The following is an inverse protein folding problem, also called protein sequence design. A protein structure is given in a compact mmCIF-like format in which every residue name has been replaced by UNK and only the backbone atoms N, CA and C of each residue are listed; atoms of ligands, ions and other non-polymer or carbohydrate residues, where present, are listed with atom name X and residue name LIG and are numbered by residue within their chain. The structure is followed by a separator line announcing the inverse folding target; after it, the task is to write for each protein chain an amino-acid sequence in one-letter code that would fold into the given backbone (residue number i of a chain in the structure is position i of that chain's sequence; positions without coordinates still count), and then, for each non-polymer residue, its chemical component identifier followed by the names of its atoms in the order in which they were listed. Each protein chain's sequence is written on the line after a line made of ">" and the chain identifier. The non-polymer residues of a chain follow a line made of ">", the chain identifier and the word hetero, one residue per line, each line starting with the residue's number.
data_IF_766986443326
#
_entry.id   IF_766986443326
#
_cell.length_a   1.000
_cell.length_b   1.000
_cell.length_c   1.000
_cell.angle_alpha   90.00
_cell.angle_beta   90.00
_cell.angle_gamma   90.00
#
_symmetry.space_group_name_H-M   'P 1'
#
loop_
_entity.id
_entity.type
_entity.pdbx_description
1 polymer ?
#
# COMPACT_ATOMS: atom_id res chain seq x y z
N UNK A 1 14.30 -26.76 -7.12
CA UNK A 1 15.59 -27.23 -6.34
C UNK A 1 16.51 -26.52 -7.05
N UNK A 2 17.36 -26.44 -8.12
CA UNK A 2 18.23 -26.23 -8.61
C UNK A 2 19.22 -24.59 -8.09
N UNK A 3 18.53 -23.69 -7.82
CA UNK A 3 18.25 -22.43 -7.26
C UNK A 3 18.73 -21.87 -5.84
N UNK A 4 17.92 -22.46 -5.31
CA UNK A 4 18.05 -22.47 -3.76
C UNK A 4 19.62 -23.22 -3.50
N UNK A 5 20.17 -24.05 -4.18
CA UNK A 5 21.09 -25.14 -3.92
C UNK A 5 22.30 -23.49 -3.96
N UNK A 6 22.72 -23.04 -4.70
CA UNK A 6 23.15 -22.43 -4.81
C UNK A 6 23.80 -21.03 -4.03
N UNK A 7 22.65 -20.78 -3.37
CA UNK A 7 22.30 -19.73 -2.26
C UNK A 7 23.52 -19.94 -1.19
N UNK A 8 23.58 -21.10 -0.70
CA UNK A 8 24.80 -21.46 0.74
C UNK A 8 26.21 -21.02 -0.13
N UNK A 9 26.78 -21.22 -1.50
CA UNK A 9 28.12 -21.34 -2.24
C UNK A 9 27.96 -19.55 -2.56
N UNK A 10 27.10 -19.12 -1.89
CA UNK A 10 26.95 -16.86 -2.08
C UNK A 10 27.31 -16.89 -0.75
N UNK A 11 27.06 -17.84 0.18
CA UNK A 11 27.44 -17.39 1.64
C UNK A 11 26.05 -17.00 2.33
N UNK A 12 24.90 -17.54 1.90
CA UNK A 12 23.55 -17.07 2.74
C UNK A 12 23.18 -16.11 2.06
N UNK A 13 23.70 -15.30 3.05
CA UNK A 13 23.37 -13.82 3.25
C UNK A 13 24.38 -12.45 3.27
N UNK A 14 25.48 -13.05 2.02
CA UNK A 14 26.52 -11.77 1.97
C UNK A 14 26.74 -10.59 1.79
N UNK A 15 27.70 -9.76 1.35
CA UNK A 15 27.78 -8.14 1.48
C UNK A 15 26.81 -7.60 -0.12
N UNK A 16 26.37 -8.40 -0.98
CA UNK A 16 25.71 -8.31 -2.20
C UNK A 16 23.96 -8.18 -1.75
N UNK A 17 23.49 -9.50 -1.22
CA UNK A 17 22.81 -9.82 -1.19
C UNK A 17 21.93 -8.84 0.36
N UNK A 18 23.10 -8.18 1.34
CA UNK A 18 22.32 -7.41 1.76
C UNK A 18 22.16 -5.85 1.82
N UNK A 19 23.05 -5.90 0.93
CA UNK A 19 23.14 -3.86 0.14
C UNK A 19 21.79 -4.35 -0.73
N UNK A 20 21.49 -4.85 -1.35
CA UNK A 20 20.11 -5.14 -2.18
C UNK A 20 18.75 -5.51 -1.38
N UNK A 21 18.71 -6.49 -0.21
CA UNK A 21 17.68 -6.83 0.34
C UNK A 21 17.40 -4.75 1.10
N UNK A 22 18.22 -4.37 1.73
CA UNK A 22 18.22 -3.03 2.42
C UNK A 22 17.69 -2.00 1.65
N UNK A 23 18.19 -1.93 0.36
CA UNK A 23 17.37 -0.79 -0.77
C UNK A 23 15.72 -1.43 -0.76
N UNK A 24 15.65 -2.95 -0.65
CA UNK A 24 14.30 -3.41 -0.89
C UNK A 24 13.50 -3.49 0.15
N UNK A 25 14.30 -3.43 1.10
CA UNK A 25 13.21 -2.61 2.47
C UNK A 25 12.63 -1.61 2.87
N UNK A 26 13.57 -0.68 2.06
CA UNK A 26 13.15 1.06 2.43
C UNK A 26 11.50 1.53 1.82
N UNK A 27 11.61 0.61 -0.06
CA UNK A 27 9.90 1.06 -0.14
C UNK A 27 8.81 0.45 0.82
N UNK A 28 9.02 -0.61 1.66
CA UNK A 28 7.77 -1.10 2.45
C UNK A 28 7.59 0.18 3.81
N UNK A 29 8.85 1.14 3.75
CA UNK A 29 8.40 2.19 4.62
C UNK A 29 7.21 2.98 4.09
N UNK A 30 7.25 3.31 2.91
CA UNK A 30 6.64 3.76 1.94
C UNK A 30 4.57 3.19 1.71
N UNK A 31 5.15 1.63 1.31
CA UNK A 31 3.63 1.37 1.55
C UNK A 31 2.70 1.70 2.79
N UNK A 32 4.49 1.21 3.76
CA UNK A 32 3.10 1.38 5.60
C UNK A 32 2.96 2.96 5.37
N UNK A 33 2.98 3.95 4.96
CA UNK A 33 2.79 5.07 5.02
C UNK A 33 1.34 5.99 4.55
N UNK A 34 1.38 5.00 3.17
CA UNK A 34 0.19 5.03 2.14
C UNK A 34 -0.89 3.95 3.05
N UNK A 35 -0.79 3.18 3.45
CA UNK A 35 -1.70 1.90 4.32
C UNK A 35 -2.34 2.59 5.74
N UNK A 36 -1.54 3.59 6.67
CA UNK A 36 -1.86 4.17 7.25
C UNK A 36 -2.37 6.00 7.42
N UNK A 37 -2.27 6.57 5.98
CA UNK A 37 -2.72 7.56 6.20
C UNK A 37 -3.93 7.61 6.14
N UNK A 38 -4.89 6.84 5.90
CA UNK A 38 -6.22 7.44 5.71
C UNK A 38 -7.06 7.64 7.02
N UNK A 39 -6.38 7.17 8.09
CA UNK A 39 -7.09 7.74 9.44
C UNK A 39 -6.28 9.18 9.86
N UNK A 40 -5.37 9.71 9.22
CA UNK A 40 -5.36 10.97 9.44
C UNK A 40 -5.91 11.75 8.41
N UNK A 41 -5.44 11.54 7.16
CA UNK A 41 -6.54 12.44 5.94
C UNK A 41 -7.94 12.49 6.06
N UNK A 42 -8.55 11.24 6.93
CA UNK A 42 -10.49 11.35 7.17
C UNK A 42 -9.87 11.59 8.29
N UNK A 43 -9.10 12.48 8.87
CA UNK A 43 -9.71 12.78 10.55
C UNK A 43 -11.15 12.92 10.67
N UNK A 44 -11.71 12.81 11.95
CA UNK A 44 -13.23 12.80 11.94
C UNK A 44 -12.90 14.18 12.97
N UNK A 45 -13.28 15.45 12.32
CA UNK A 45 -13.01 16.59 13.62
C UNK A 45 -14.29 16.93 13.61
N UNK A 46 -14.54 17.41 15.23
CA UNK A 46 -15.77 18.07 16.16
C UNK A 46 -16.29 19.28 15.04
N UNK A 47 -17.02 18.65 14.92
CA UNK A 47 -18.49 19.64 14.04
C UNK A 47 -19.74 20.01 14.88
N UNK A 48 -20.30 21.37 14.65
CA UNK A 48 -21.73 21.51 14.51
C UNK A 48 -22.69 22.20 13.91
N UNK A 49 -23.62 22.51 13.43
CA UNK A 49 -24.54 22.92 12.34
C UNK A 49 -24.06 24.21 12.47
N UNK A 50 -23.94 24.66 11.44
CA UNK A 50 -24.06 26.08 10.27
C UNK A 50 -25.10 26.98 10.99
N UNK A 51 -25.68 27.95 11.86
CA UNK A 51 -26.95 28.44 11.66
C UNK A 51 -27.50 29.38 11.41
N UNK A 52 -28.14 29.53 10.55
CA UNK A 52 -28.66 30.48 9.23
C UNK A 52 -28.06 31.93 9.11
N UNK A 53 -27.53 33.10 10.21
CA UNK A 53 -27.46 33.80 10.36
C UNK A 53 -25.77 33.62 10.50
N UNK A 54 -25.01 32.25 10.39
CA UNK A 54 -23.33 32.82 10.29
C UNK A 54 -22.77 32.56 8.81
N UNK A 55 -21.82 33.41 9.27
CA UNK A 55 -20.70 33.40 7.62
C UNK A 55 -19.66 31.84 7.60
N UNK A 56 -19.44 31.52 6.65
CA UNK A 56 -18.45 30.06 6.69
C UNK A 56 -17.29 29.77 7.82
N UNK A 57 -17.34 31.26 7.71
CA UNK A 57 -15.71 31.21 8.51
C UNK A 57 -16.29 31.70 10.06
N UNK A 58 -16.87 31.93 10.69
CA UNK A 58 -17.81 31.44 11.72
C UNK A 58 -16.82 30.20 13.03
N UNK A 59 -16.60 30.90 14.28
CA UNK A 59 -15.81 29.94 15.13
C UNK A 59 -16.55 28.74 15.51
N UNK A 60 -16.40 27.43 15.96
CA UNK A 60 -16.49 26.23 16.41
C UNK A 60 -17.25 27.03 17.69
N UNK A 61 -16.79 27.32 18.25
CA UNK A 61 -17.82 27.69 19.88
C UNK A 61 -18.56 28.81 19.57
N UNK A 62 -19.47 28.14 20.06
CA UNK A 62 -20.69 29.02 20.47
C UNK A 62 -21.34 29.05 21.63
N UNK A 63 -21.37 30.64 22.36
CA UNK A 63 -21.93 30.90 23.46
C UNK A 63 -23.67 30.12 24.17
N UNK A 64 -24.36 30.24 22.99
CA UNK A 64 -25.50 30.24 23.09
C UNK A 64 -26.22 28.39 22.45
N UNK A 65 -24.94 27.37 22.80
CA UNK A 65 -25.28 26.02 22.13
C UNK A 65 -26.18 25.78 22.71
N UNK A 66 -27.06 25.91 23.83
CA UNK A 66 -28.15 25.33 24.64
C UNK A 66 -29.28 25.88 23.50
N UNK A 67 -29.38 26.94 23.37
CA UNK A 67 -30.67 27.29 22.72
C UNK A 67 -30.67 27.18 20.92
N UNK A 68 -29.78 26.66 20.57
CA UNK A 68 -29.43 26.65 19.19
C UNK A 68 -29.28 24.85 18.72
N UNK A 69 -28.57 24.34 19.54
CA UNK A 69 -28.70 22.82 19.03
C UNK A 69 -28.85 22.03 19.97
N UNK A 70 -29.77 20.87 19.71
CA UNK A 70 -30.31 20.01 20.77
C UNK A 70 -29.54 19.31 21.38
N UNK A 71 -29.99 18.68 22.50
CA UNK A 71 -28.99 17.28 23.69
C UNK A 71 -29.34 16.47 23.20
N UNK A 72 -28.46 15.57 22.42
CA UNK A 72 -28.08 14.33 22.20
C UNK A 72 -28.40 13.32 23.78
N UNK A 73 -29.56 13.05 24.35
CA UNK A 73 -29.43 11.98 25.81
C UNK A 73 -28.75 10.68 25.50
N UNK A 74 -28.70 9.90 23.95
CA UNK A 74 -27.91 9.08 24.04
C UNK A 74 -26.27 8.97 23.71
N UNK A 75 -25.76 10.09 23.23
CA UNK A 75 -24.22 10.18 22.91
C UNK A 75 -24.21 11.04 23.75
N UNK A 76 -24.59 11.89 25.33
CA UNK A 76 -24.23 12.67 26.12
C UNK A 76 -23.89 13.74 25.83
N UNK A 77 -24.09 14.14 25.19
CA UNK A 77 -22.90 15.60 24.03
C UNK A 77 -24.33 16.55 23.53
N UNK A 78 -23.99 17.74 23.29
CA UNK A 78 -24.97 18.73 22.08
C UNK A 78 -24.81 17.32 20.44
N UNK A 79 -25.90 17.91 19.75
CA UNK A 79 -26.06 17.09 18.55
C UNK A 79 -25.31 17.87 17.35
N UNK A 80 -24.47 17.01 16.63
CA UNK A 80 -23.73 17.17 15.52
C UNK A 80 -23.85 17.71 14.55
N UNK A 81 -25.58 17.13 14.49
CA UNK A 81 -26.06 16.42 12.76
C UNK A 81 -27.67 17.59 12.75
N UNK A 82 -28.03 18.16 14.21
CA UNK A 82 -29.33 18.48 13.89
C UNK A 82 -29.20 19.97 14.46
N UNK A 83 -29.74 20.75 14.20
CA UNK A 83 -30.14 22.19 15.15
C UNK A 83 -31.51 22.49 15.37
N UNK A 84 -32.49 23.37 16.39
CA UNK A 84 -33.32 23.85 16.67
C UNK A 84 -33.72 24.41 15.42
N UNK A 85 -35.15 24.58 14.81
CA UNK A 85 -35.51 25.24 14.13
C UNK A 85 -36.49 26.47 14.90
N UNK A 86 -35.94 27.57 14.61
CA UNK A 86 -35.92 28.67 15.26
C UNK A 86 -35.53 29.86 14.46
N UNK A 87 -36.62 31.03 14.22
CA UNK A 87 -35.56 32.53 14.22
C UNK A 87 -34.68 32.71 14.55
N UNK A 88 -33.55 32.75 14.76
CA UNK A 88 -32.48 33.40 16.13
C UNK A 88 -32.51 34.43 15.82
N UNK A 89 -33.38 35.52 15.98
CA UNK A 89 -33.35 37.09 16.21
C UNK A 89 -32.93 37.12 17.83
N UNK A 90 -32.16 38.65 17.93
CA UNK A 90 -31.90 38.48 19.25
C UNK A 90 -32.78 38.84 20.58
N UNK A 91 -34.44 38.59 19.90
CA UNK A 91 -35.55 38.44 20.74
C UNK A 91 -35.44 36.75 20.93
N UNK A 92 -35.61 36.15 20.76
CA UNK A 92 -35.37 34.78 20.68
C UNK A 92 -34.21 34.09 21.75
N UNK A 93 -32.84 34.47 21.96
CA UNK A 93 -32.09 34.41 23.01
C UNK A 93 -32.54 34.81 24.39
N UNK A 94 -33.34 36.36 23.97
CA UNK A 94 -33.90 36.89 25.46
C UNK A 94 -34.92 35.98 25.74
N UNK A 95 -35.96 35.04 25.23
CA UNK A 95 -36.70 34.85 25.85
C UNK A 95 -36.69 33.27 26.16
N UNK A 96 -35.57 32.98 26.30
CA UNK A 96 -34.94 31.45 27.27
C UNK A 96 -36.03 30.46 26.48
N UNK A 97 -36.89 30.68 25.74
CA UNK A 97 -37.70 29.40 25.53
C UNK A 97 -37.26 28.87 24.40
N UNK A 98 -36.91 27.13 24.29
CA UNK A 98 -35.84 26.63 23.66
C UNK A 98 -37.28 26.09 22.00
N UNK A 99 -36.67 26.38 21.00
CA UNK A 99 -37.90 25.64 19.64
C UNK A 99 -37.84 23.90 20.48
N UNK A 100 -39.15 23.15 19.99
CA UNK A 100 -39.39 22.05 20.52
C UNK A 100 -38.86 21.04 18.48
N UNK A 101 -38.66 21.82 17.80
CA UNK A 101 -38.41 21.22 16.62
C UNK A 101 -36.85 21.41 16.28
N UNK A 102 -36.80 19.90 15.61
CA UNK A 102 -35.40 19.79 15.09
C UNK A 102 -35.07 19.58 13.58
N UNK A 103 -34.53 20.55 13.03
CA UNK A 103 -34.12 20.57 11.65
C UNK A 103 -32.59 19.31 11.66
N UNK A 104 -32.68 19.03 10.29
CA UNK A 104 -30.70 18.25 9.85
C UNK A 104 -30.43 19.65 9.33
N UNK A 105 -29.03 19.72 9.50
CA UNK A 105 -28.05 20.34 8.85
C UNK A 105 -27.73 20.55 7.52
N UNK A 106 -27.50 21.36 6.94
CA UNK A 106 -27.00 21.58 5.51
C UNK A 106 -25.70 21.97 5.51
N UNK A 107 -25.33 22.50 6.27
CA UNK A 107 -23.89 23.51 6.50
C UNK A 107 -23.01 22.74 7.95
N UNK A 108 -21.97 22.91 8.01
CA UNK A 108 -21.11 22.24 9.16
C UNK A 108 -20.10 23.34 9.36
N UNK A 109 -19.63 23.66 10.67
CA UNK A 109 -18.66 24.58 11.02
C UNK A 109 -17.70 23.47 11.89
N UNK A 110 -16.66 23.92 11.47
CA UNK A 110 -15.01 22.56 11.72
C UNK A 110 -14.70 22.87 13.20
N UNK A 111 -14.21 22.74 14.27
CA UNK A 111 -13.50 22.78 14.98
C UNK A 111 -11.78 22.60 14.05
N UNK A 112 -10.98 23.90 13.89
CA UNK A 112 -9.99 24.19 13.62
C UNK A 112 -8.39 24.28 14.23
N UNK A 113 -8.90 23.91 15.43
CA UNK A 113 -7.77 23.92 16.37
C UNK A 113 -6.83 23.25 16.35
N UNK A 114 -7.12 21.75 16.01
CA UNK A 114 -6.18 20.26 16.24
C UNK A 114 -5.64 20.36 14.75
N UNK A 115 -6.54 20.13 13.77
CA UNK A 115 -6.33 20.31 11.86
C UNK A 115 -6.85 21.32 11.23
N UNK A 116 -6.10 21.84 10.30
CA UNK A 116 -6.56 22.86 9.55
C UNK A 116 -7.46 22.62 8.33
N UNK A 117 -7.20 20.90 7.65
CA UNK A 117 -8.42 20.92 7.11
C UNK A 117 -8.05 18.93 7.01
N UNK A 118 -9.02 18.58 6.88
CA UNK A 118 -9.72 17.16 6.48
C UNK A 118 -9.92 16.61 5.40
N UNK A 119 -10.20 15.34 4.50
CA UNK A 119 -10.99 15.43 3.57
C UNK A 119 -12.60 15.42 4.02
N UNK A 120 -12.86 14.72 5.20
CA UNK A 120 -13.83 15.40 5.93
C UNK A 120 -14.58 16.11 5.65
N UNK A 121 -13.71 17.70 6.34
CA UNK A 121 -14.30 18.93 6.70
C UNK A 121 -14.43 19.44 4.93
N UNK A 122 -13.25 18.77 3.95
CA UNK A 122 -13.37 19.67 2.56
C UNK A 122 -14.63 19.01 1.63
N UNK A 123 -14.87 17.42 2.01
CA UNK A 123 -16.03 16.96 1.10
C UNK A 123 -17.62 16.95 2.15
N UNK A 124 -17.20 17.43 3.26
CA UNK A 124 -18.70 17.42 3.99
C UNK A 124 -19.22 16.34 4.26
N UNK A 125 -18.08 15.19 4.73
CA UNK A 125 -18.68 13.97 5.04
C UNK A 125 -19.04 13.86 6.16
N UNK A 126 -19.96 13.87 6.85
CA UNK A 126 -20.19 13.87 8.27
C UNK A 126 -21.79 13.93 8.06
N UNK A 127 -22.40 13.12 9.37
CA UNK A 127 -23.72 12.72 9.48
C UNK A 127 -23.70 11.21 8.52
N UNK A 128 -25.16 11.73 7.64
CA UNK A 128 -25.70 11.04 6.81
C UNK A 128 -24.62 10.19 5.76
N UNK A 129 -23.81 11.42 5.50
CA UNK A 129 -22.48 10.92 4.95
C UNK A 129 -20.90 10.65 5.57
N UNK A 130 -21.38 10.19 6.37
CA UNK A 130 -20.41 9.86 7.40
C UNK A 130 -19.91 8.39 7.32
N UNK A 131 -20.39 7.22 6.49
CA UNK A 131 -20.37 6.57 5.64
C UNK A 131 -19.47 6.43 4.65
N UNK A 132 -19.22 7.08 3.99
CA UNK A 132 -18.28 7.18 2.72
C UNK A 132 -17.06 7.35 3.44
N UNK A 133 -16.57 7.63 4.56
CA UNK A 133 -14.93 7.82 5.26
C UNK A 133 -14.66 6.46 5.44
N UNK A 134 -15.74 5.07 5.71
CA UNK A 134 -15.25 4.19 6.04
C UNK A 134 -15.73 2.89 4.94
N UNK A 135 -16.28 3.83 3.81
CA UNK A 135 -16.20 2.82 2.25
C UNK A 135 -14.83 3.55 1.77
N UNK A 136 -14.57 4.57 1.60
CA UNK A 136 -13.11 4.70 1.12
C UNK A 136 -11.78 4.19 1.63
N UNK A 137 -11.57 3.66 3.25
CA UNK A 137 -10.80 3.19 3.47
C UNK A 137 -11.07 1.73 3.35
N UNK A 138 -12.24 1.08 3.16
CA UNK A 138 -12.67 -0.35 2.70
C UNK A 138 -12.47 -0.31 1.00
N UNK A 139 -12.21 0.62 0.29
CA UNK A 139 -12.01 0.24 -1.27
C UNK A 139 -10.59 0.27 -1.38
N UNK A 140 -9.75 0.99 -0.32
CA UNK A 140 -8.15 1.11 -0.23
C UNK A 140 -7.75 -0.57 -0.03
N UNK A 141 -8.63 -1.71 0.81
CA UNK A 141 -8.32 -2.79 1.35
C UNK A 141 -8.56 -3.83 -0.03
N UNK A 142 -9.59 -3.35 -0.46
CA UNK A 142 -10.25 -4.00 -1.97
C UNK A 142 -9.31 -4.17 -2.62
N UNK A 143 -8.80 -2.51 -2.73
CA UNK A 143 -7.66 -2.65 -3.96
C UNK A 143 -6.34 -2.99 -3.78
N UNK A 144 -5.88 -3.48 -2.36
CA UNK A 144 -4.82 -4.10 -2.09
C UNK A 144 -5.22 -5.50 -2.28
N UNK A 145 -5.96 -6.09 -2.26
CA UNK A 145 -6.63 -7.73 -2.59
C UNK A 145 -6.13 -7.75 -4.05
N UNK A 146 -7.43 -6.76 -4.65
CA UNK A 146 -6.86 -6.94 -6.32
C UNK A 146 -5.30 -6.64 -6.50
N UNK A 147 -4.64 -6.09 -6.39
CA UNK A 147 -3.29 -5.64 -6.65
C UNK A 147 -2.31 -6.67 -6.16
N UNK A 148 -2.57 -7.55 -5.11
CA UNK A 148 -1.82 -8.48 -4.42
C UNK A 148 -1.87 -9.52 -5.72
N UNK A 149 -3.09 -10.17 -6.46
CA UNK A 149 -3.10 -10.98 -7.31
C UNK A 149 -2.78 -10.66 -8.55
N UNK A 150 -2.81 -9.26 -9.01
CA UNK A 150 -2.60 -9.06 -10.13
C UNK A 150 -1.19 -8.57 -10.50
N UNK A 151 -0.68 -7.42 -9.64
CA UNK A 151 0.69 -7.31 -9.32
C UNK A 151 1.56 -8.61 -8.95
N UNK A 152 1.12 -9.34 -8.59
CA UNK A 152 1.82 -10.69 -7.94
C UNK A 152 1.77 -11.61 -9.38
N UNK A 153 0.86 -11.99 -10.26
CA UNK A 153 1.15 -12.54 -11.26
C UNK A 153 1.64 -12.04 -12.68
N UNK A 154 1.21 -10.57 -12.60
CA UNK A 154 2.25 -9.77 -13.27
C UNK A 154 3.80 -9.97 -13.30
N UNK A 155 4.16 -10.07 -12.09
CA UNK A 155 5.27 -9.91 -11.59
C UNK A 155 6.02 -11.40 -11.84
N UNK A 156 5.17 -12.33 -12.30
CA UNK A 156 5.99 -13.81 -12.37
C UNK A 156 6.16 -13.84 -13.76
N UNK A 157 4.79 -13.17 -14.53
CA UNK A 157 4.87 -12.99 -16.04
C UNK A 157 5.45 -12.23 -17.16
N UNK A 158 5.89 -11.41 -16.50
CA UNK A 158 6.56 -9.86 -17.29
C UNK A 158 8.09 -9.77 -16.40
N UNK A 159 8.51 -10.39 -15.37
CA UNK A 159 9.62 -9.65 -14.40
C UNK A 159 9.27 -9.12 -13.16
N UNK A 160 10.20 -9.55 -11.95
CA UNK A 160 9.90 -8.81 -10.66
C UNK A 160 10.06 -7.00 -10.90
N UNK A 161 11.36 -7.30 -11.79
CA UNK A 161 11.96 -5.44 -11.44
C UNK A 161 10.75 -4.70 -12.56
N UNK A 162 10.47 -4.80 -13.07
CA UNK A 162 9.70 -3.65 -14.04
C UNK A 162 8.24 -3.62 -13.36
N UNK A 163 7.90 -4.83 -13.11
CA UNK A 163 6.91 -4.41 -12.15
C UNK A 163 6.49 -4.21 -10.70
N UNK A 164 7.71 -4.07 -9.89
CA UNK A 164 7.87 -3.56 -9.23
C UNK A 164 8.37 -1.57 -9.16
N UNK A 165 8.69 -1.12 -10.21
CA UNK A 165 8.91 0.00 -10.63
C UNK A 165 7.43 0.44 -11.38
N UNK A 166 6.71 0.00 -12.23
CA UNK A 166 5.75 0.04 -12.54
C UNK A 166 4.42 0.38 -11.38
N UNK A 167 4.60 -0.21 -10.49
CA UNK A 167 3.70 -0.43 -9.23
C UNK A 167 3.82 0.93 -8.42
N UNK A 168 5.33 1.32 -8.20
CA UNK A 168 5.79 2.30 -7.57
C UNK A 168 5.59 3.66 -8.56
N UNK A 169 5.71 3.76 -9.74
CA UNK A 169 5.25 4.91 -10.55
C UNK A 169 3.81 5.43 -10.06
N UNK A 170 2.76 3.94 -10.49
CA UNK A 170 1.55 3.89 -10.47
C UNK A 170 1.25 4.59 -8.98
N UNK A 171 1.59 4.03 -7.87
CA UNK A 171 1.05 4.79 -6.40
C UNK A 171 1.65 6.16 -6.34
N UNK A 172 2.97 6.57 -6.84
CA UNK A 172 3.29 8.38 -6.80
C UNK A 172 2.02 9.01 -8.14
N UNK A 173 2.11 8.08 -8.59
CA UNK A 173 0.61 8.98 -9.70
C UNK A 173 -0.76 9.28 -9.01
N UNK A 174 -0.99 8.34 -8.63
CA UNK A 174 -2.17 8.01 -7.75
C UNK A 174 -2.38 8.62 -6.28
N UNK A 175 -1.12 8.88 -6.13
CA UNK A 175 -1.12 9.68 -4.69
C UNK A 175 -1.41 10.67 -4.84
N UNK A 176 -0.48 11.41 -5.70
CA UNK A 176 -0.43 13.09 -6.04
C UNK A 176 -2.26 13.30 -6.64
N UNK A 177 -2.61 12.64 -7.66
CA UNK A 177 -3.69 12.68 -8.06
C UNK A 177 -4.83 12.83 -6.94
N UNK A 178 -4.34 11.64 -6.17
CA UNK A 178 -5.36 11.76 -4.38
C UNK A 178 -5.59 13.19 -3.87
N UNK A 179 -3.81 13.87 -4.18
CA UNK A 179 -3.60 14.86 -3.06
C UNK A 179 -4.77 16.12 -3.74
N UNK A 180 -4.72 16.04 -5.51
CA UNK A 180 -5.50 17.15 -6.15
C UNK A 180 -6.82 16.84 -6.47
N UNK A 181 -7.54 15.87 -5.81
CA UNK A 181 -9.24 15.58 -6.05
C UNK A 181 -10.06 16.75 -5.82
N UNK A 182 -10.53 16.82 -6.34
CA UNK A 182 -11.50 17.80 -6.05
C UNK A 182 -12.75 17.44 -6.11
N UNK A 183 -13.63 16.28 -6.11
CA UNK A 183 -14.59 15.38 -5.68
C UNK A 183 -14.06 13.79 -5.13
N UNK A 184 -14.86 13.84 -4.37
CA UNK A 184 -14.72 12.78 -3.04
C UNK A 184 -14.70 11.32 -4.00
N UNK A 185 -15.54 10.89 -5.01
CA UNK A 185 -15.30 9.71 -5.31
C UNK A 185 -14.00 8.99 -6.15
N UNK A 186 -13.53 11.00 -6.64
CA UNK A 186 -12.14 10.20 -7.39
C UNK A 186 -11.14 10.42 -6.46
N UNK A 187 -11.05 11.13 -5.11
CA UNK A 187 -9.81 10.78 -4.18
C UNK A 187 -10.31 9.11 -3.48
N UNK A 188 -11.44 8.20 -3.22
CA UNK A 188 -11.74 6.87 -3.03
C UNK A 188 -11.27 6.30 -4.09
N UNK A 189 -11.37 6.25 -5.49
CA UNK A 189 -10.61 5.84 -6.96
C UNK A 189 -9.42 5.73 -6.50
N UNK A 190 -9.02 7.05 -6.38
CA UNK A 190 -7.80 7.07 -6.50
C UNK A 190 -6.84 6.37 -5.13
N UNK A 191 -7.69 6.01 -4.24
CA UNK A 191 -7.53 5.09 -2.76
C UNK A 191 -7.22 3.98 -3.20
N UNK A 192 -8.19 3.01 -3.99
CA UNK A 192 -8.21 2.09 -4.95
C UNK A 192 -6.84 1.28 -5.00
N UNK A 193 -6.93 2.28 -5.98
CA UNK A 193 -5.44 2.43 -6.69
C UNK A 193 -4.19 2.08 -6.11
N UNK A 194 -3.79 3.69 -5.23
CA UNK A 194 -3.18 3.33 -4.11
C UNK A 194 -2.98 2.41 -3.33
N UNK A 195 -4.29 1.58 -3.14
CA UNK A 195 -4.12 0.00 -1.87
C UNK A 195 -3.54 -1.02 -3.10
N UNK A 196 -3.99 -0.84 -4.46
CA UNK A 196 -3.45 -2.08 -5.15
C UNK A 196 -2.17 -1.92 -5.30
N UNK A 197 -1.18 -0.62 -5.52
CA UNK A 197 -0.36 -0.47 -6.07
C UNK A 197 1.01 -0.30 -4.60
N UNK A 198 0.13 -0.08 -3.43
CA UNK A 198 0.88 -0.87 -2.56
C UNK A 198 1.43 -2.20 -2.26
N UNK A 199 0.38 -3.03 -2.37
CA UNK A 199 0.34 -4.11 -2.48
C UNK A 199 0.97 -4.70 -3.68
N UNK A 200 1.68 -4.05 -5.03
CA UNK A 200 2.14 -4.65 -5.92
C UNK A 200 3.49 -3.95 -5.68
N UNK A 201 4.19 -3.07 -4.70
CA UNK A 201 5.31 -2.70 -4.44
C UNK A 201 5.75 -3.77 -3.69
N UNK A 202 4.84 -3.81 -2.23
CA UNK A 202 5.55 -4.46 -1.06
C UNK A 202 5.68 -5.66 -1.69
N UNK A 203 4.90 -6.57 -2.14
CA UNK A 203 4.97 -7.90 -2.08
C UNK A 203 6.11 -8.15 -3.08
N UNK A 204 6.11 -7.43 -4.17
CA UNK A 204 7.02 -7.66 -5.35
C UNK A 204 8.15 -7.16 -4.45
N UNK A 205 8.53 -6.25 -3.81
CA UNK A 205 9.79 -6.50 -3.24
C UNK A 205 9.94 -7.32 -2.44
N UNK A 206 9.32 -7.45 -1.34
CA UNK A 206 9.11 -8.89 -0.68
C UNK A 206 10.10 -9.73 -1.55
N UNK A 207 9.20 -10.49 -1.96
CA UNK A 207 9.58 -11.70 -3.00
C UNK A 207 10.92 -11.81 -3.49
N UNK A 208 11.43 -10.48 -4.08
CA UNK A 208 12.84 -10.43 -4.77
C UNK A 208 14.08 -10.72 -3.73
N UNK A 209 13.38 -9.67 -2.74
CA UNK A 209 14.40 -9.49 -0.98
C UNK A 209 14.72 -11.16 -0.83
N UNK A 210 13.31 -12.07 -0.44
CA UNK A 210 13.59 -13.02 -0.26
C UNK A 210 14.22 -14.42 -0.91
N UNK A 211 14.01 -13.75 -2.32
CA UNK A 211 14.63 -15.24 -3.09
C UNK A 211 16.07 -14.20 -3.33
N UNK A 212 16.95 -13.62 -2.97
CA UNK A 212 18.15 -13.45 -2.33
C UNK A 212 19.20 -13.66 -1.14
N UNK A 213 17.80 -14.20 -0.32
CA UNK A 213 18.13 -15.01 1.03
C UNK A 213 17.88 -16.76 1.26
N UNK A 214 19.30 -17.05 1.51
CA UNK A 214 19.32 -18.11 1.76
C UNK A 214 18.07 -18.91 2.81
N UNK A 215 18.39 -19.84 2.72
CA UNK A 215 16.70 -20.55 3.04
C UNK A 215 16.91 -20.51 4.84
N UNK A 216 18.15 -20.57 5.55
CA UNK A 216 18.05 -20.40 6.67
C UNK A 216 17.79 -19.21 7.58
N UNK A 217 18.27 -17.77 6.59
CA UNK A 217 18.27 -16.33 7.22
C UNK A 217 16.72 -15.89 6.51
N UNK A 218 16.15 -16.92 6.08
CA UNK A 218 14.95 -16.06 5.48
C UNK A 218 13.89 -15.58 6.45
N UNK A 219 13.62 -16.65 7.75
CA UNK A 219 12.75 -15.60 8.56
C UNK A 219 13.16 -14.66 9.56
N UNK A 220 14.64 -14.27 9.62
CA UNK A 220 15.17 -13.11 10.21
C UNK A 220 14.65 -12.08 9.08
N UNK A 221 14.98 -12.52 7.91
CA UNK A 221 14.94 -11.79 6.35
C UNK A 221 13.16 -10.87 6.83
N UNK A 222 12.62 -11.90 6.74
CA UNK A 222 11.12 -11.60 6.79
C UNK A 222 10.63 -10.28 7.93
N UNK A 223 11.46 -10.94 9.33
CA UNK A 223 11.16 -10.38 10.42
C UNK A 223 11.90 -8.73 10.13
N UNK A 224 12.93 -8.70 9.54
CA UNK A 224 13.47 -7.02 9.94
C UNK A 224 12.80 -6.49 8.86
N UNK A 225 12.33 -6.90 7.78
CA UNK A 225 11.20 -6.49 7.28
C UNK A 225 10.44 -5.62 7.42
N UNK A 226 9.39 -6.72 8.59
CA UNK A 226 8.32 -5.66 9.13
C UNK A 226 8.84 -4.56 10.04
N UNK A 227 10.28 -4.58 10.59
CA UNK A 227 10.58 -3.42 11.05
C UNK A 227 10.65 -2.29 10.48
N UNK A 228 11.12 -2.69 8.92
CA UNK A 228 10.69 -1.28 8.55
C UNK A 228 9.25 -0.78 8.46
N UNK A 229 8.39 -1.81 7.93
CA UNK A 229 6.94 -1.26 7.90
C UNK A 229 6.93 -0.72 9.18
N UNK A 230 6.75 -1.13 10.17
CA UNK A 230 6.49 -0.41 11.57
C UNK A 230 7.08 0.77 11.69
N UNK A 231 8.38 0.94 11.24
CA UNK A 231 8.62 2.28 11.29
C UNK A 231 8.07 3.19 10.26
N UNK A 232 7.56 2.70 9.19
CA UNK A 232 6.78 3.61 8.32
C UNK A 232 5.16 4.08 8.75
N UNK A 233 4.58 3.10 9.82
CA UNK A 233 3.90 3.56 10.48
C UNK A 233 4.07 4.31 11.56
N UNK A 234 4.66 4.46 12.51
CA UNK A 234 5.58 5.45 13.47
C UNK A 234 5.62 7.00 12.30
N UNK A 235 6.53 6.83 11.17
CA UNK A 235 6.74 8.09 11.07
C UNK A 235 5.43 8.47 10.43
N UNK A 236 4.49 7.95 9.79
CA UNK A 236 3.05 8.25 9.38
C UNK A 236 2.49 9.65 10.18
N UNK A 237 2.61 8.53 11.29
CA UNK A 237 2.00 9.87 12.81
C UNK A 237 2.63 10.72 13.00
N UNK A 238 4.57 10.64 12.78
CA UNK A 238 4.97 12.20 12.99
C UNK A 238 4.43 13.07 11.83
N UNK A 239 4.47 12.43 10.34
CA UNK A 239 4.18 13.39 9.61
C UNK A 239 2.77 14.16 10.09
N UNK A 240 1.80 13.13 10.23
CA UNK A 240 0.40 13.71 10.53
C UNK A 240 0.30 14.76 11.43
N UNK A 241 1.43 14.63 12.65
CA UNK A 241 1.46 15.61 14.01
C UNK A 241 2.21 17.17 13.49
N UNK A 242 2.61 17.45 12.52
CA UNK A 242 3.52 18.63 11.79
C UNK A 242 2.51 18.69 10.87
N UNK A 243 2.10 18.02 9.60
CA UNK A 243 1.33 18.32 8.64
C UNK A 243 -0.36 18.14 8.67
N UNK A 244 -0.49 19.32 9.38
CA UNK A 244 -2.26 19.57 9.76
C UNK A 244 -3.27 19.74 8.40
N UNK A 245 -2.88 19.89 7.01
CA UNK A 245 -3.15 19.75 6.24
C UNK A 245 -3.48 18.41 5.23
N UNK A 246 -4.28 18.00 4.95
CA UNK A 246 -4.65 16.45 4.49
C UNK A 246 -4.18 16.41 3.07
N UNK A 247 -3.81 17.54 1.95
CA UNK A 247 -3.55 17.78 1.02
C UNK A 247 -2.36 17.09 1.01
N UNK A 248 -1.61 18.36 1.44
CA UNK A 248 0.13 18.49 1.85
C UNK A 248 0.61 17.37 2.54
N UNK A 249 -0.52 16.73 3.21
CA UNK A 249 -0.05 15.41 3.97
C UNK A 249 0.31 13.99 2.98
N UNK A 250 -1.11 14.12 2.09
CA UNK A 250 -0.92 13.09 0.86
C UNK A 250 -0.09 13.66 0.40
N UNK A 251 0.74 14.54 -0.36
CA UNK A 251 1.89 15.19 -1.21
C UNK A 251 3.22 14.60 -0.47
N UNK A 252 3.44 14.80 0.98
CA UNK A 252 4.57 14.37 1.31
C UNK A 252 4.75 13.16 2.00
N UNK A 253 3.45 11.83 1.95
CA UNK A 253 3.31 10.68 2.03
C UNK A 253 4.15 9.79 0.65
N UNK A 254 3.63 10.58 -0.46
CA UNK A 254 4.13 10.05 -1.73
C UNK A 254 5.07 10.65 -2.73
N UNK A 255 5.59 11.82 -1.99
CA UNK A 255 6.86 12.18 -2.79
C UNK A 255 8.25 11.26 -2.79
N UNK A 256 8.39 10.87 -1.11
CA UNK A 256 9.09 9.58 -0.96
C UNK A 256 10.04 8.63 -1.86
N UNK A 257 8.52 8.57 -2.75
CA UNK A 257 8.62 7.69 -3.71
C UNK A 257 8.89 7.98 -4.86
N UNK A 258 9.19 9.26 -5.59
CA UNK A 258 10.50 9.33 -6.57
C UNK A 258 11.29 9.06 -6.55
N UNK A 259 11.52 8.85 -4.72
CA UNK A 259 13.24 8.84 -4.43
C UNK A 259 13.50 7.34 -4.90
N UNK A 260 12.34 6.36 -4.94
CA UNK A 260 13.08 5.44 -4.53
C UNK A 260 12.95 5.15 -6.35
N UNK A 261 12.67 5.81 -7.76
CA UNK A 261 12.50 5.44 -8.90
C UNK A 261 14.12 5.39 -8.88
N UNK A 262 15.39 5.88 -8.25
CA UNK A 262 16.45 5.82 -8.72
C UNK A 262 17.06 4.37 -8.45
N UNK A 263 15.85 3.34 -7.29
CA UNK A 263 16.26 2.17 -7.66
C UNK A 263 16.79 1.85 -8.62
N UNK A 264 16.21 1.80 -9.88
CA UNK A 264 16.22 0.91 -11.32
C UNK A 264 17.39 0.78 -11.46
N UNK A 265 18.74 1.79 -10.95
CA UNK A 265 19.84 1.26 -11.75
C UNK A 265 20.63 0.38 -10.39
N UNK A 266 20.35 0.19 -9.18
CA UNK A 266 20.56 -0.19 -8.33
C UNK A 266 19.97 -2.08 -8.29
N UNK A 267 18.51 -2.06 -8.32
CA UNK A 267 17.98 -3.22 -8.00
C UNK A 267 18.40 -4.31 -9.30
N UNK A 268 18.81 -5.80 -9.10
CA UNK A 268 18.87 -6.57 -10.03
C UNK A 268 17.45 -6.85 -10.50
N UNK A 269 17.66 -7.85 -11.61
CA UNK A 269 16.08 -8.38 -11.69
C UNK A 269 16.49 -9.49 -10.93
N UNK A 270 15.38 -10.87 -10.75
CA UNK A 270 15.29 -11.98 -9.77
C UNK A 270 16.09 -12.96 -10.26
N UNK A 271 17.50 -13.53 -10.10
CA UNK A 271 18.01 -14.77 -10.84
C UNK A 271 17.02 -15.80 -10.78
N UNK A 272 16.26 -15.81 -10.01
CA UNK A 272 15.43 -17.37 -10.00
C UNK A 272 14.67 -17.36 -10.82
N UNK A 273 13.89 -16.17 -11.15
CA UNK A 273 12.51 -15.56 -12.24
C UNK A 273 13.31 -15.62 -13.75
N UNK A 274 15.15 -15.32 -13.49
CA UNK A 274 15.60 -14.98 -15.02
C UNK A 274 15.84 -17.03 -15.08
N UNK A 275 16.08 -17.84 -14.29
CA UNK A 275 16.03 -19.30 -14.37
C UNK A 275 14.85 -19.88 -15.04
N UNK A 276 14.06 -19.55 -14.22
CA UNK A 276 12.66 -20.10 -14.42
C UNK A 276 12.08 -19.33 -15.94
N UNK A 277 11.98 -18.61 -16.67
CA UNK A 277 11.91 -18.02 -17.92
C UNK A 277 13.19 -18.93 -19.13
N UNK A 278 14.11 -19.10 -18.34
CA UNK A 278 15.10 -20.14 -19.42
C UNK A 278 15.94 -18.96 -19.86
N UNK A 279 16.08 -17.65 -18.99
CA UNK A 279 17.08 -16.89 -19.36
C UNK A 279 18.90 -17.29 -18.66
N UNK A 280 18.98 -17.70 -18.77
CA UNK A 280 20.38 -18.72 -18.49
C UNK A 280 21.64 -17.73 -18.07
N UNK A 281 21.80 -17.02 -19.04
CA UNK A 281 23.11 -16.15 -19.55
C UNK A 281 22.99 -15.03 -18.63
N UNK A 282 21.94 -13.97 -18.42
CA UNK A 282 21.47 -13.25 -17.94
C UNK A 282 21.57 -13.45 -16.41
N UNK A 283 21.01 -14.82 -15.94
CA UNK A 283 21.38 -15.13 -14.20
C UNK A 283 22.72 -15.16 -14.23
N UNK A 284 23.27 -15.85 -14.73
CA UNK A 284 25.09 -16.35 -14.77
C UNK A 284 25.53 -14.83 -14.82
N UNK A 285 25.25 -13.67 -15.28
CA UNK A 285 26.29 -12.91 -14.63
C UNK A 285 25.33 -12.27 -13.01
N UNK A 286 24.40 -12.33 -12.98
CA UNK A 286 23.67 -11.73 -11.84
C UNK A 286 24.62 -12.30 -10.70
N UNK A 287 24.50 -13.65 -10.50
CA UNK A 287 25.62 -14.64 -9.67
C UNK A 287 26.91 -14.54 -9.50
N UNK A 288 27.67 -14.18 -11.05
CA UNK A 288 28.83 -13.76 -10.77
C UNK A 288 29.41 -12.81 -10.53
N UNK A 289 28.29 -11.59 -10.37
CA UNK A 289 28.20 -10.39 -10.04
C UNK A 289 28.36 -10.10 -8.33
N UNK A 290 27.23 -11.12 -7.77
CA UNK A 290 26.79 -11.29 -6.37
C UNK A 290 28.32 -12.58 -5.78
N UNK A 291 28.80 -13.08 -6.45
CA UNK A 291 30.02 -13.63 -6.01
C UNK A 291 31.14 -12.99 -5.69
N UNK A 292 31.34 -12.30 -7.17
CA UNK A 292 32.82 -10.94 -7.13
C UNK A 292 32.66 -10.27 -5.73
N UNK A 293 31.34 -9.73 -5.71
CA UNK A 293 31.13 -8.84 -4.60
C UNK A 293 30.90 -9.01 -2.96
N UNK A 294 30.70 -10.67 -2.91
CA UNK A 294 30.49 -11.59 -2.03
C UNK A 294 32.32 -12.11 -1.64
N UNK A 295 33.25 -12.04 -2.48
CA UNK A 295 34.74 -12.76 -2.32
C UNK A 295 34.02 -14.22 -2.42
N UNK A 296 33.35 -14.70 -3.23
CA UNK A 296 33.27 -16.53 -3.42
C UNK A 296 33.68 -16.59 -4.64
N UNK A 297 33.50 -18.17 -4.95
CA UNK A 297 34.13 -18.41 -5.77
C UNK A 297 32.88 -19.40 -6.20
N UNK A 298 31.89 -19.78 -6.82
CA UNK A 298 30.93 -20.25 -7.28
C UNK A 298 31.40 -21.67 -8.29
N UNK A 299 31.32 -23.18 -7.94
CA UNK A 299 31.89 -23.89 -9.33
C UNK A 299 31.96 -24.14 -10.03
N UNK A 300 32.40 -23.82 -11.45
CA UNK A 300 31.63 -23.94 -12.47
C UNK A 300 30.74 -24.97 -12.97
N UNK A 301 30.83 -26.06 -12.69
CA UNK A 301 29.79 -27.73 -12.51
C UNK A 301 28.79 -27.17 -12.10
N UNK A 302 28.76 -26.06 -11.08
CA UNK A 302 26.98 -25.96 -10.71
C UNK A 302 26.52 -24.76 -11.55
N UNK A 303 27.52 -23.33 -11.80
CA UNK A 303 26.89 -22.64 -12.65
C UNK A 303 26.60 -23.39 -14.03
N UNK A 304 26.97 -24.37 -14.91
CA UNK A 304 26.89 -24.74 -16.04
C UNK A 304 25.77 -25.92 -15.67
N UNK A 305 25.90 -26.95 -15.10
CA UNK A 305 24.61 -27.51 -14.77
C UNK A 305 23.38 -26.55 -14.18
N UNK A 306 23.18 -25.17 -13.85
CA UNK A 306 22.24 -24.48 -14.30
C UNK A 306 21.90 -23.61 -15.93
N UNK A 307 23.04 -23.74 -16.82
CA UNK A 307 22.56 -23.59 -17.94
C UNK A 307 22.31 -24.96 -18.76
N UNK A 308 22.75 -25.61 -18.57
CA UNK A 308 22.33 -27.33 -19.45
C UNK A 308 21.05 -27.86 -18.71
N UNK A 309 20.92 -27.58 -17.63
CA UNK A 309 18.82 -27.36 -17.09
C UNK A 309 18.03 -26.69 -18.09
N UNK A 310 18.92 -25.23 -17.77
CA UNK A 310 18.05 -24.78 -18.76
C UNK A 310 17.93 -24.94 -20.44
N UNK A 311 18.68 -25.85 -20.42
CA UNK A 311 18.54 -26.07 -22.00
C UNK A 311 19.93 -25.09 -23.33
N UNK A 312 20.41 -24.57 -22.48
CA UNK A 312 21.25 -23.80 -23.05
C UNK A 312 23.00 -23.49 -22.94
N UNK A 313 23.14 -25.19 -22.74
CA UNK A 313 24.85 -25.15 -23.09
C UNK A 313 24.90 -25.52 -24.21
N UNK A 314 25.87 -24.82 -25.18
CA UNK A 314 26.55 -24.63 -26.13
C UNK A 314 25.56 -24.13 -27.59
N UNK A 315 25.60 -23.47 -27.84
CA UNK A 315 25.05 -22.82 -29.18
C UNK A 315 24.05 -23.83 -30.39
N UNK A 316 23.67 -25.24 -30.21
CA UNK A 316 22.75 -25.66 -30.51
C UNK A 316 21.20 -25.62 -30.77
N UNK A 317 20.80 -25.28 -31.93
CA UNK A 317 19.15 -25.43 -31.93
C UNK A 317 18.92 -26.55 -30.85
N UNK A 318 17.86 -26.31 -29.42
CA UNK A 318 17.05 -26.80 -28.97
C UNK A 318 16.62 -28.27 -29.45
N UNK A 319 16.94 -29.16 -28.78
CA UNK A 319 16.62 -30.10 -29.40
C UNK A 319 15.30 -30.55 -28.96
N UNK A 320 14.59 -31.02 -30.16
CA UNK A 320 13.34 -30.91 -30.39
C UNK A 320 11.82 -31.89 -28.80
N UNK A 321 13.04 -32.82 -28.56
CA UNK A 321 12.50 -33.73 -27.51
C UNK A 321 12.53 -32.67 -25.96
N UNK A 322 13.27 -31.81 -25.62
CA UNK A 322 13.03 -30.69 -24.28
C UNK A 322 12.82 -29.35 -24.43
N UNK A 323 12.63 -29.21 -25.72
CA UNK A 323 11.27 -28.34 -25.99
C UNK A 323 9.97 -28.89 -26.31
N UNK A 324 9.35 -29.72 -26.30
CA UNK A 324 8.51 -30.30 -26.00
C UNK A 324 8.17 -30.97 -24.84
N UNK A 325 9.00 -31.06 -23.98
CA UNK A 325 8.71 -31.50 -22.31
C UNK A 325 8.59 -30.00 -21.83
N UNK A 326 9.06 -29.43 -22.47
CA UNK A 326 8.87 -27.75 -21.58
C UNK A 326 7.82 -27.19 -22.17
N UNK A 327 6.99 -27.44 -22.80
CA UNK A 327 5.92 -26.67 -23.69
C UNK A 327 4.69 -27.88 -22.78
N UNK A 328 4.92 -29.05 -22.59
CA UNK A 328 3.94 -29.74 -22.01
C UNK A 328 3.90 -29.61 -20.34
N UNK A 329 5.18 -29.29 -19.18
CA UNK A 329 5.42 -29.06 -18.21
C UNK A 329 4.76 -27.28 -18.06
N UNK A 330 5.05 -26.39 -19.03
CA UNK A 330 4.89 -25.52 -19.34
C UNK A 330 2.74 -25.03 -19.19
N UNK A 331 2.18 -26.09 -18.87
CA UNK A 331 0.68 -25.53 -19.17
C UNK A 331 0.77 -24.43 -18.46
N UNK A 332 0.39 -23.22 -19.15
CA UNK A 332 -0.05 -22.00 -18.02
C UNK A 332 -0.14 -22.20 -16.77
N UNK A 333 0.47 -22.00 -15.76
CA UNK A 333 -0.25 -22.36 -14.36
C UNK A 333 -0.90 -21.20 -13.96
N UNK A 334 -2.28 -21.77 -13.73
CA UNK A 334 -3.30 -20.20 -13.84
C UNK A 334 -3.71 -20.79 -12.54
N UNK A 335 -3.94 -19.18 -11.97
CA UNK A 335 -4.66 -19.56 -10.45
C UNK A 335 -5.54 -20.58 -9.79
N UNK A 336 -6.36 -20.75 -10.73
CA UNK A 336 -7.30 -21.67 -10.69
C UNK A 336 -6.52 -23.01 -10.61
N UNK A 337 -5.45 -23.70 -10.78
CA UNK A 337 -4.70 -24.90 -10.58
C UNK A 337 -4.49 -24.80 -9.06
N UNK A 338 -4.27 -23.90 -8.03
CA UNK A 338 -4.12 -23.86 -7.01
C UNK A 338 -5.00 -24.69 -6.06
N UNK A 339 -6.78 -24.65 -6.36
CA UNK A 339 -7.57 -25.24 -6.16
C UNK A 339 -8.16 -26.53 -7.11
N UNK A 340 -7.39 -26.85 -8.29
CA UNK A 340 -7.52 -28.12 -8.52
C UNK A 340 -7.10 -29.00 -8.36
N UNK A 341 -5.70 -28.95 -7.55
CA UNK A 341 -5.17 -30.51 -7.03
C UNK A 341 -5.38 -30.81 -5.91
N UNK A 342 -5.85 -31.58 -4.96
CA UNK A 342 -5.60 -31.94 -3.35
C UNK A 342 -4.64 -31.26 -3.27
N UNK A 343 -3.38 -31.95 -3.54
CA UNK A 343 -2.27 -31.39 -2.62
C UNK A 343 -1.64 -29.88 -2.57
N UNK A 344 -2.23 -29.33 -3.36
CA UNK A 344 -1.99 -28.20 -3.58
C UNK A 344 -3.21 -26.66 -2.46
N UNK A 345 -4.68 -28.06 -3.31
CA UNK A 345 -6.08 -26.82 -2.21
C UNK A 345 -5.69 -27.01 -0.71
N UNK A 346 -4.89 -28.17 -0.58
CA UNK A 346 -4.47 -27.80 1.41
C UNK A 346 -3.59 -27.17 1.49
N UNK A 347 -2.72 -27.05 0.89
CA UNK A 347 -1.04 -25.96 1.53
C UNK A 347 -1.79 -24.74 1.11
N UNK A 348 -2.76 -24.19 -0.22
CA UNK A 348 -3.38 -23.14 -0.37
C UNK A 348 -4.23 -22.61 0.98
N UNK A 349 -4.86 -23.73 1.03
CA UNK A 349 -6.10 -23.35 2.61
C UNK A 349 -5.36 -23.26 3.87
N UNK A 350 -4.61 -23.56 3.99
CA UNK A 350 -3.59 -23.11 5.43
C UNK A 350 -2.78 -22.01 5.21
N UNK A 351 -2.29 -21.93 4.13
CA UNK A 351 -1.72 -20.39 3.62
C UNK A 351 -2.54 -19.49 3.59
N UNK A 352 -3.74 -19.69 3.31
CA UNK A 352 -5.09 -18.67 3.49
C UNK A 352 -5.48 -18.36 5.04
N UNK A 353 -5.26 -19.43 5.78
CA UNK A 353 -5.67 -19.55 7.50
C UNK A 353 -4.55 -19.00 8.02
N UNK A 354 -3.07 -19.22 8.02
CA UNK A 354 -2.17 -18.64 8.72
C UNK A 354 -1.95 -17.19 8.47
N UNK A 355 -2.03 -16.57 7.25
CA UNK A 355 -1.97 -15.14 6.80
C UNK A 355 -3.16 -14.41 6.97
#
# INVERSE_FOLDING_TARGET
>A
MAYDDILPYLGEFGRYQKRIYLLLCLPAILCALHKLAGVFLQANIKHRCQLPYEYDNATYNLPEINMTIPWDSKANSWSSCTRLDANFTPEYFNSSITANKSVKCEKWIYDTSVYKSSAVTEFNLVCDDAHFRVMADSLFMVGALLGSIIFGDMSDRFGRRPIFFLSLVLQVVFGLLAAAATEYYTFMLCRLVIGSTTSGVFLVAYVIAMEMVGPTKRLYAGVVCQFFFTTGYILTAAFAYFIKDWRILQVALSAPGIVFLCYWWFVPESARWLITKGRGVEAKEILLKAAKENKVTIPEDILDNLLTKTGMANGDLPSEQGAREKKTRARKATLFHLFHYPNLRKRTLVILFSW
#
